data_IF_633141582815
#
_entry.id   IF_633141582815
#
_cell.length_a   1.000
_cell.length_b   1.000
_cell.length_c   1.000
_cell.angle_alpha   90.00
_cell.angle_beta   90.00
_cell.angle_gamma   90.00
#
_symmetry.space_group_name_H-M   'P 1'
#
loop_
_entity.id
_entity.type
_entity.pdbx_description
1 polymer ?
#
# COMPACT_ATOMS: atom_id res chain seq x y z
N UNK A 1 -18.77 -0.04 13.18
CA UNK A 1 -17.68 0.67 12.96
C UNK A 1 -18.00 2.34 12.43
N UNK A 2 -18.74 2.14 11.37
CA UNK A 2 -19.41 3.07 10.68
C UNK A 2 -19.99 4.91 11.24
N UNK A 3 -20.10 4.19 12.29
CA UNK A 3 -21.50 4.78 13.37
C UNK A 3 -20.05 5.54 14.21
N UNK A 4 -19.22 4.70 14.87
CA UNK A 4 -18.67 5.28 15.59
C UNK A 4 -16.90 5.78 15.15
N UNK A 5 -17.04 6.09 14.15
CA UNK A 5 -15.44 6.49 13.41
C UNK A 5 -15.08 8.31 13.83
N UNK A 6 -13.99 8.29 14.16
CA UNK A 6 -13.89 9.55 14.78
C UNK A 6 -14.02 10.45 14.14
N UNK A 7 -14.08 11.81 13.85
CA UNK A 7 -14.58 13.14 13.23
C UNK A 7 -12.79 13.18 12.76
N UNK A 8 -13.45 13.48 11.36
CA UNK A 8 -12.33 14.00 10.26
C UNK A 8 -11.63 12.40 10.02
N UNK A 9 -11.96 11.40 10.05
CA UNK A 9 -11.30 9.87 9.66
C UNK A 9 -12.55 9.37 8.45
N UNK A 10 -11.81 8.89 7.55
CA UNK A 10 -12.37 7.58 6.47
C UNK A 10 -11.79 6.28 6.99
N UNK A 11 -12.47 5.24 6.43
CA UNK A 11 -12.57 4.15 6.44
C UNK A 11 -11.82 3.31 5.25
N UNK A 12 -10.51 2.89 5.36
CA UNK A 12 -9.60 2.38 4.08
C UNK A 12 -9.87 0.42 4.51
N UNK A 13 -9.65 0.01 3.28
CA UNK A 13 -9.70 -1.83 3.87
C UNK A 13 -8.09 -1.57 3.61
N UNK A 14 -7.08 -2.29 4.56
CA UNK A 14 -5.96 -2.17 4.68
C UNK A 14 -5.52 -3.12 4.79
N UNK A 15 -4.21 -3.76 4.03
CA UNK A 15 -3.15 -4.64 4.40
C UNK A 15 -1.88 -4.06 4.73
N UNK A 16 -2.01 -4.84 6.33
CA UNK A 16 -0.94 -4.47 7.07
C UNK A 16 0.14 -5.69 7.14
N UNK A 17 1.23 -5.43 6.75
CA UNK A 17 2.39 -6.47 6.84
C UNK A 17 3.85 -5.71 7.83
N UNK A 18 3.91 -6.58 8.91
CA UNK A 18 4.21 -6.20 9.90
C UNK A 18 5.13 -7.22 10.84
N UNK A 19 5.81 -6.66 11.81
CA UNK A 19 6.91 -7.70 12.07
C UNK A 19 8.07 -7.44 12.09
N UNK A 20 8.89 -9.10 12.29
CA UNK A 20 10.04 -8.78 11.61
C UNK A 20 9.87 -9.63 10.28
N UNK A 21 10.33 -8.78 9.18
CA UNK A 21 10.07 -9.18 8.06
C UNK A 21 11.06 -10.44 7.57
N UNK A 22 12.15 -10.09 8.04
CA UNK A 22 13.50 -11.29 7.72
C UNK A 22 13.09 -12.37 7.92
N UNK A 23 12.25 -12.54 9.09
CA UNK A 23 11.55 -14.07 8.89
C UNK A 23 9.94 -14.30 8.41
N UNK A 24 9.89 -15.26 7.90
CA UNK A 24 8.56 -15.79 7.74
C UNK A 24 7.83 -16.36 9.37
N UNK A 25 8.50 -16.50 10.15
CA UNK A 25 7.29 -17.29 11.53
C UNK A 25 7.10 -15.71 12.22
N UNK A 26 7.79 -14.52 11.91
CA UNK A 26 7.05 -13.60 13.01
C UNK A 26 6.50 -12.29 11.52
N UNK A 27 6.62 -12.54 11.02
CA UNK A 27 5.91 -11.46 9.50
C UNK A 27 4.18 -11.88 10.06
N UNK A 28 3.76 -10.63 10.03
CA UNK A 28 1.90 -11.18 10.58
C UNK A 28 1.37 -9.99 9.23
N UNK A 29 0.52 -10.45 8.42
CA UNK A 29 -0.23 -9.67 7.65
C UNK A 29 -1.63 -9.63 8.04
N UNK A 30 -2.39 -8.25 8.29
CA UNK A 30 -3.80 -8.66 8.76
C UNK A 30 -4.29 -7.92 7.45
N UNK A 31 -5.70 -7.91 7.50
CA UNK A 31 -6.19 -7.24 6.44
C UNK A 31 -7.79 -7.52 7.21
N UNK A 32 -7.67 -5.48 7.73
CA UNK A 32 -9.02 -4.99 8.32
C UNK A 32 -9.36 -3.54 7.38
N UNK A 33 -10.63 -3.70 8.22
CA UNK A 33 -11.51 -2.11 8.02
C UNK A 33 -10.65 -1.29 8.92
N UNK A 34 -10.04 -0.20 8.59
CA UNK A 34 -9.41 1.00 9.43
C UNK A 34 -10.00 2.21 9.28
N UNK A 35 -9.77 3.25 10.53
CA UNK A 35 -10.21 4.73 10.65
C UNK A 35 -8.67 5.22 10.36
N UNK A 36 -8.60 6.27 9.58
CA UNK A 36 -7.64 6.92 9.61
C UNK A 36 -7.66 8.09 8.85
N UNK A 37 -6.74 9.09 9.10
CA UNK A 37 -7.24 10.75 9.05
C UNK A 37 -7.38 11.36 7.53
N UNK A 38 -8.64 12.14 7.18
CA UNK A 38 -8.63 12.10 5.45
C UNK A 38 -7.37 12.46 5.30
N UNK A 39 -6.21 13.43 5.83
CA UNK A 39 -5.27 13.42 5.84
C UNK A 39 -3.65 12.90 5.33
N UNK A 40 -4.16 11.95 5.94
CA UNK A 40 -3.07 10.71 5.89
C UNK A 40 -2.91 10.11 4.20
N UNK A 41 -1.80 9.81 3.70
CA UNK A 41 -1.69 9.23 2.49
C UNK A 41 -3.04 8.25 1.88
N UNK A 42 -3.01 7.25 2.78
CA UNK A 42 -4.16 6.36 2.73
C UNK A 42 -5.33 6.86 2.94
N UNK A 43 -6.20 8.17 3.61
CA UNK A 43 -6.61 8.77 3.43
C UNK A 43 -7.94 9.71 2.19
N UNK A 44 -6.12 10.08 1.91
CA UNK A 44 -6.54 10.47 0.47
C UNK A 44 -6.46 9.67 -0.80
N UNK A 45 -6.52 8.47 -0.56
CA UNK A 45 -7.00 7.81 -2.14
C UNK A 45 -8.26 7.76 -3.03
N UNK A 46 -7.89 8.08 -4.19
CA UNK A 46 -9.13 8.39 -4.88
C UNK A 46 -9.20 6.95 -6.00
N UNK A 47 -10.83 7.01 -6.47
CA UNK A 47 -10.98 6.16 -7.05
C UNK A 47 -10.90 4.69 -7.63
N UNK A 48 -10.00 3.85 -8.42
CA UNK A 48 -9.44 2.97 -8.03
C UNK A 48 -7.68 2.58 -7.73
N UNK A 49 -6.97 4.29 -6.93
CA UNK A 49 -5.76 4.53 -6.93
C UNK A 49 -5.52 2.84 -6.24
N UNK A 50 -4.02 2.76 -6.14
CA UNK A 50 -3.52 1.59 -5.06
C UNK A 50 -2.86 2.68 -4.05
N UNK A 51 -2.43 2.70 -2.80
CA UNK A 51 -1.49 3.19 -2.23
C UNK A 51 -0.62 1.82 -1.69
N UNK A 52 0.80 2.30 -1.15
CA UNK A 52 1.75 1.63 -0.22
C UNK A 52 2.46 2.77 0.74
N UNK A 53 2.37 2.38 2.06
CA UNK A 53 3.15 2.94 2.35
C UNK A 53 3.91 2.26 3.00
N UNK A 54 5.52 2.43 2.92
CA UNK A 54 6.40 1.60 3.80
C UNK A 54 7.61 2.23 4.68
N UNK A 55 7.38 1.70 5.53
CA UNK A 55 7.72 2.20 7.24
C UNK A 55 9.68 1.02 7.07
N UNK A 56 10.46 1.80 7.32
CA UNK A 56 11.77 1.23 7.72
C UNK A 56 12.54 2.25 8.64
N UNK A 57 13.67 1.58 9.28
CA UNK A 57 14.43 1.77 10.34
C UNK A 57 15.22 3.39 9.85
N UNK A 58 15.35 3.64 8.52
CA UNK A 58 16.19 4.73 8.37
C UNK A 58 15.15 6.08 7.62
N UNK A 59 14.23 5.39 7.47
CA UNK A 59 13.02 7.06 7.42
C UNK A 59 12.16 7.05 8.32
N UNK A 60 11.98 6.20 9.32
CA UNK A 60 11.44 5.87 11.02
C UNK A 60 10.13 6.58 10.46
N UNK A 61 9.11 7.72 11.19
CA UNK A 61 7.55 8.01 11.24
C UNK A 61 7.60 8.45 9.85
N UNK A 62 8.61 8.96 8.60
CA UNK A 62 7.90 9.06 7.24
C UNK A 62 8.22 7.92 6.57
N UNK A 63 6.87 7.45 6.28
CA UNK A 63 7.00 6.25 5.05
C UNK A 63 7.10 6.66 4.27
N UNK A 64 7.72 5.89 2.69
CA UNK A 64 7.67 5.88 1.58
C UNK A 64 6.67 5.60 1.05
N UNK A 65 5.93 6.79 0.09
CA UNK A 65 4.37 6.72 -0.36
C UNK A 65 4.79 5.90 -1.94
N UNK A 66 4.17 4.96 -2.39
CA UNK A 66 3.59 4.75 -3.74
C UNK A 66 1.97 4.67 -4.16
N UNK A 67 2.21 6.03 -5.02
CA UNK A 67 1.20 6.34 -5.22
C UNK A 67 0.49 5.83 -6.89
N UNK A 68 -0.37 4.85 -7.02
CA UNK A 68 -0.66 4.83 -8.72
C UNK A 68 -2.17 4.35 -8.82
N UNK A 69 -2.22 4.03 -10.08
CA UNK A 69 -3.29 3.36 -10.52
C UNK A 69 -3.37 1.62 -10.23
N UNK A 70 -3.72 1.13 -9.50
CA UNK A 70 -3.83 -0.46 -9.13
C UNK A 70 -4.34 -1.58 -9.57
N UNK A 71 -5.19 -1.01 -10.78
CA UNK A 71 -6.05 -1.97 -11.44
C UNK A 71 -6.25 -1.60 -13.36
N UNK A 72 -6.55 -2.36 -14.30
CA UNK A 72 -6.41 -1.67 -15.29
C UNK A 72 -5.71 -2.40 -16.27
N UNK A 73 -6.44 -3.13 -17.40
CA UNK A 73 -5.64 -3.44 -18.44
C UNK A 73 -4.42 -2.94 -19.73
N UNK A 74 -3.95 -1.59 -19.70
CA UNK A 74 -3.36 -0.85 -19.50
C UNK A 74 -1.78 -0.95 -18.74
N UNK A 75 -2.13 -0.58 -17.71
CA UNK A 75 -1.25 -0.34 -16.38
C UNK A 75 -0.94 -2.20 -16.09
N UNK A 76 -1.62 -2.60 -15.83
CA UNK A 76 -1.25 -4.25 -15.62
C UNK A 76 -0.50 -4.53 -17.32
N UNK A 77 -0.93 -4.23 -18.01
CA UNK A 77 0.11 -4.63 -19.05
C UNK A 77 1.56 -4.09 -19.20
N UNK A 78 1.37 -2.91 -18.89
CA UNK A 78 2.58 -2.29 -18.67
C UNK A 78 3.83 -2.76 -17.69
N UNK A 79 3.39 -3.12 -16.42
CA UNK A 79 3.92 -4.31 -15.31
C UNK A 79 4.33 -5.42 -16.13
N UNK A 80 3.94 -6.11 -16.75
CA UNK A 80 3.98 -7.58 -17.40
C UNK A 80 5.22 -6.82 -18.12
N UNK A 81 5.22 -5.97 -19.59
CA UNK A 81 6.43 -5.52 -20.43
C UNK A 81 7.32 -5.09 -19.92
N UNK A 82 7.31 -4.50 -18.54
CA UNK A 82 8.49 -4.04 -17.69
C UNK A 82 9.09 -5.36 -17.29
N UNK A 83 8.46 -6.30 -16.83
CA UNK A 83 9.43 -7.19 -16.50
C UNK A 83 10.07 -8.14 -17.71
N UNK A 84 9.35 -8.57 -18.62
CA UNK A 84 9.72 -9.09 -20.01
C UNK A 84 11.23 -8.30 -20.47
N UNK A 85 11.10 -6.69 -19.98
CA UNK A 85 12.28 -6.53 -20.72
C UNK A 85 13.69 -6.10 -19.35
N UNK A 86 13.12 -6.41 -18.40
CA UNK A 86 14.25 -7.03 -17.17
C UNK A 86 14.71 -8.22 -17.50
N UNK A 87 14.43 -9.33 -18.02
CA UNK A 87 14.38 -10.70 -17.84
C UNK A 87 15.38 -10.24 -19.32
N UNK A 88 14.84 -10.02 -20.48
CA UNK A 88 15.86 -9.69 -21.66
C UNK A 88 16.79 -8.78 -21.12
N UNK A 89 17.13 -8.08 -20.99
CA UNK A 89 18.34 -7.17 -20.43
C UNK A 89 19.41 -7.32 -19.38
N UNK A 90 18.88 -8.50 -18.50
CA UNK A 90 20.25 -9.19 -17.66
C UNK A 90 20.46 -10.39 -18.31
N UNK A 91 21.15 -10.07 -19.52
CA UNK A 91 21.78 -10.86 -20.56
C UNK A 91 23.26 -10.15 -20.27
#
# INVERSE_FOLDING_TARGET
IKDNAPAGTVLRYVGDLHGDLSQTATARLDVKLVSVPVTSALGQVKGADSIFEIYTESYGENPIVIQGAGAGAAVTARGVFGDILRIIGNK
#
